data_IF_545961147069
#
_entry.id   IF_545961147069
#
_cell.length_a   1.000
_cell.length_b   1.000
_cell.length_c   1.000
_cell.angle_alpha   90.00
_cell.angle_beta   90.00
_cell.angle_gamma   90.00
#
_symmetry.space_group_name_H-M   'P 1'
#
loop_
_entity.id
_entity.type
_entity.pdbx_description
1 polymer ?
#
# COMPACT_ATOMS: atom_id res chain seq x y z
N UNK A 1 12.80 27.22 -12.04
CA UNK A 1 12.31 26.34 -11.42
C UNK A 1 10.82 26.49 -11.87
N UNK A 2 9.83 25.27 -13.13
CA UNK A 2 8.75 25.32 -12.74
C UNK A 2 8.15 24.78 -11.76
N UNK A 3 7.54 25.96 -10.64
CA UNK A 3 7.04 25.02 -9.23
C UNK A 3 5.75 24.03 -9.32
N UNK A 4 6.45 22.97 -8.69
CA UNK A 4 5.16 21.72 -9.06
C UNK A 4 4.11 22.49 -7.86
N UNK A 5 2.89 22.79 -8.42
CA UNK A 5 1.36 22.53 -7.62
C UNK A 5 1.09 21.28 -6.72
N UNK A 6 1.24 20.94 -5.46
CA UNK A 6 0.77 20.07 -4.70
C UNK A 6 -0.93 20.27 -4.58
N UNK A 7 -1.64 19.11 -5.03
CA UNK A 7 -2.88 19.16 -4.61
C UNK A 7 -3.11 18.10 -3.42
N UNK A 8 -3.99 18.57 -2.69
CA UNK A 8 -3.98 17.86 -1.52
C UNK A 8 -4.92 16.39 -2.00
N UNK A 9 -4.72 15.27 -0.97
CA UNK A 9 -5.87 14.11 -1.26
C UNK A 9 -7.18 14.56 -1.52
N UNK A 10 -7.68 15.08 -0.52
CA UNK A 10 -9.41 15.62 -0.71
C UNK A 10 -9.52 16.13 -2.02
N UNK A 11 -8.89 16.90 -1.98
CA UNK A 11 -8.84 18.17 -3.49
C UNK A 11 -8.82 16.87 -4.58
N UNK A 12 -8.04 15.78 -4.95
CA UNK A 12 -7.95 14.97 -6.08
C UNK A 12 -8.95 13.89 -5.84
N UNK A 13 -9.59 13.44 -4.74
CA UNK A 13 -10.58 12.50 -4.22
C UNK A 13 -12.03 13.60 -4.95
N UNK A 14 -12.19 14.40 -4.96
CA UNK A 14 -13.47 15.32 -5.14
C UNK A 14 -13.36 15.33 -6.85
N UNK A 15 -12.26 15.62 -7.69
CA UNK A 15 -12.20 16.32 -8.75
C UNK A 15 -12.00 14.77 -9.53
N UNK A 16 -11.86 13.70 -8.97
CA UNK A 16 -11.83 12.02 -9.75
C UNK A 16 -13.52 11.97 -9.44
N UNK A 17 -14.36 11.93 -8.52
CA UNK A 17 -15.39 11.71 -8.13
C UNK A 17 -16.61 12.70 -9.35
N UNK A 18 -16.27 13.83 -9.20
CA UNK A 18 -17.12 14.45 -10.21
C UNK A 18 -17.08 14.43 -11.64
N UNK A 19 -15.40 13.55 -12.17
CA UNK A 19 -14.93 13.35 -13.64
C UNK A 19 -15.68 11.63 -13.38
N UNK A 20 -15.51 10.76 -12.52
CA UNK A 20 -16.58 9.47 -12.63
C UNK A 20 -18.05 9.71 -12.39
N UNK A 21 -18.85 10.76 -12.14
CA UNK A 21 -20.14 10.97 -12.36
C UNK A 21 -20.24 11.60 -13.60
N UNK A 22 -19.65 11.81 -14.91
CA UNK A 22 -19.78 11.90 -16.45
C UNK A 22 -19.17 13.60 -16.51
N UNK A 23 -18.72 14.38 -15.54
CA UNK A 23 -18.05 15.73 -16.03
C UNK A 23 -17.00 15.24 -16.64
N UNK A 24 -16.62 16.45 -17.93
CA UNK A 24 -15.77 16.36 -19.08
C UNK A 24 -14.43 16.61 -17.76
N UNK A 25 -13.72 16.29 -18.33
CA UNK A 25 -12.17 16.83 -17.74
C UNK A 25 -11.47 18.39 -18.24
N UNK A 26 -12.15 18.66 -19.33
CA UNK A 26 -11.80 20.33 -19.32
C UNK A 26 -12.79 21.09 -18.99
N UNK A 27 -14.03 20.88 -18.21
CA UNK A 27 -15.15 21.76 -17.46
C UNK A 27 -13.96 21.82 -16.13
N UNK A 28 -13.90 20.41 -15.51
CA UNK A 28 -12.81 20.28 -14.26
C UNK A 28 -11.78 21.12 -14.53
N UNK A 29 -11.35 21.01 -15.27
CA UNK A 29 -9.60 21.97 -15.34
C UNK A 29 -10.05 22.85 -15.39
N UNK A 30 -10.75 23.53 -15.82
CA UNK A 30 -10.99 24.89 -16.06
C UNK A 30 -11.92 25.50 -14.83
N UNK A 31 -12.74 25.00 -14.07
CA UNK A 31 -13.15 24.95 -12.69
C UNK A 31 -12.38 25.66 -11.38
N UNK A 32 -11.41 24.42 -10.97
CA UNK A 32 -10.58 23.62 -10.47
C UNK A 32 -9.31 24.22 -10.57
N UNK A 33 -8.87 25.33 -11.93
CA UNK A 33 -7.89 25.88 -12.25
C UNK A 33 -6.61 24.68 -12.18
N UNK A 34 -6.81 23.69 -13.03
CA UNK A 34 -5.67 22.95 -13.29
C UNK A 34 -5.24 23.32 -14.36
N UNK A 35 -3.89 23.06 -14.40
CA UNK A 35 -2.71 23.47 -15.63
C UNK A 35 -2.78 22.61 -17.15
N UNK A 36 -3.54 20.63 -16.57
CA UNK A 36 -3.54 20.11 -17.66
C UNK A 36 -5.06 19.13 -17.52
N UNK A 37 -5.71 19.17 -18.08
CA UNK A 37 -6.76 17.63 -17.53
C UNK A 37 -6.19 16.77 -17.66
N UNK A 38 -5.21 16.25 -18.57
CA UNK A 38 -4.42 15.09 -18.55
C UNK A 38 -4.22 14.81 -17.12
N UNK A 39 -3.89 15.97 -16.13
CA UNK A 39 -4.08 15.62 -14.79
C UNK A 39 -5.08 14.57 -13.94
N UNK A 40 -6.76 15.09 -14.68
CA UNK A 40 -7.58 14.25 -13.81
C UNK A 40 -7.77 12.39 -14.67
N UNK A 41 -7.13 12.49 -16.03
CA UNK A 41 -7.10 11.38 -16.09
C UNK A 41 -6.07 10.59 -15.37
N UNK A 42 -4.86 11.24 -15.04
CA UNK A 42 -3.80 10.35 -14.58
C UNK A 42 -4.38 9.66 -13.14
N UNK A 43 -5.25 10.81 -12.44
CA UNK A 43 -6.11 10.35 -11.06
C UNK A 43 -7.29 9.98 -11.04
N UNK A 44 -7.95 9.38 -12.25
CA UNK A 44 -8.77 8.83 -12.39
C UNK A 44 -8.32 7.15 -12.78
N UNK A 45 -7.46 7.30 -13.42
CA UNK A 45 -6.74 6.18 -13.64
C UNK A 45 -6.26 5.31 -12.65
N UNK A 46 -5.56 5.97 -11.50
CA UNK A 46 -4.95 5.94 -10.36
C UNK A 46 -6.13 4.89 -9.51
N UNK A 47 -7.34 6.30 -9.18
CA UNK A 47 -8.21 5.67 -8.69
C UNK A 47 -8.53 4.37 -8.90
N UNK A 48 -9.17 4.34 -10.38
CA UNK A 48 -9.32 2.73 -10.98
C UNK A 48 -8.73 1.79 -10.69
N UNK A 49 -7.24 1.68 -10.36
CA UNK A 49 -6.38 0.31 -9.76
C UNK A 49 -6.46 0.64 -8.66
N UNK A 50 -6.22 1.35 -7.74
CA UNK A 50 -5.41 1.53 -6.43
C UNK A 50 -6.56 1.96 -5.19
N UNK A 51 -8.14 2.34 -5.93
CA UNK A 51 -9.02 3.26 -5.04
C UNK A 51 -8.36 4.50 -4.73
N UNK A 52 -9.20 4.91 -3.96
CA UNK A 52 -8.74 6.33 -3.46
C UNK A 52 -7.08 6.31 -2.81
N UNK A 53 -6.55 5.07 -2.18
CA UNK A 53 -5.05 4.77 -1.63
C UNK A 53 -4.46 5.11 -2.88
N UNK A 54 -4.96 4.97 -4.42
CA UNK A 54 -3.66 5.60 -5.41
C UNK A 54 -3.91 7.31 -5.48
N UNK A 55 -4.90 7.78 -5.27
CA UNK A 55 -4.72 9.13 -5.37
C UNK A 55 -3.93 10.05 -3.63
N UNK A 56 -3.94 8.77 -2.81
CA UNK A 56 -2.65 9.11 -1.67
C UNK A 56 -1.30 9.70 -2.06
N UNK A 57 -0.89 10.44 -2.10
CA UNK A 57 0.89 11.20 -2.34
C UNK A 57 1.90 10.04 -2.05
N UNK A 58 1.62 8.93 -2.15
CA UNK A 58 2.90 8.35 -2.15
C UNK A 58 3.76 8.79 -2.22
N UNK A 59 4.78 9.67 -1.32
CA UNK A 59 6.18 10.61 -1.67
C UNK A 59 7.25 9.28 -2.30
N UNK A 60 6.95 9.36 -3.59
CA UNK A 60 8.16 8.81 -4.39
C UNK A 60 9.36 9.59 -4.19
N UNK A 61 9.97 9.67 -3.21
CA UNK A 61 11.06 10.31 -3.04
C UNK A 61 12.27 8.90 -2.89
N UNK A 62 13.00 9.13 -3.90
CA UNK A 62 14.01 8.18 -3.91
C UNK A 62 14.44 7.61 -2.28
N UNK A 63 14.65 6.48 -2.35
CA UNK A 63 14.88 6.53 -0.42
C UNK A 63 16.63 6.77 -0.48
N UNK A 64 16.26 7.73 0.74
CA UNK A 64 17.16 8.12 1.16
C UNK A 64 18.11 6.56 1.32
N UNK A 65 19.15 6.18 1.65
CA UNK A 65 19.69 4.98 0.85
C UNK A 65 19.61 3.98 2.32
N UNK A 66 19.28 2.92 2.33
CA UNK A 66 19.41 1.17 2.49
C UNK A 66 19.46 1.71 4.22
N UNK A 67 17.88 1.57 4.41
CA UNK A 67 17.60 1.31 5.90
C UNK A 67 16.73 -0.17 5.70
N UNK A 68 17.26 -1.15 6.53
CA UNK A 68 16.53 -2.40 6.61
C UNK A 68 15.20 -2.40 6.34
N UNK A 69 14.98 -2.62 5.54
CA UNK A 69 13.02 -3.24 5.68
C UNK A 69 12.55 -3.35 6.94
N UNK A 70 11.99 -3.07 7.69
CA UNK A 70 11.53 -3.73 8.92
C UNK A 70 10.34 -4.87 8.49
N UNK A 71 10.68 -5.98 8.59
CA UNK A 71 9.42 -6.95 8.09
C UNK A 71 8.44 -6.95 8.71
N UNK A 72 7.33 -6.46 7.54
CA UNK A 72 6.05 -6.15 8.02
C UNK A 72 5.68 -7.16 9.03
N UNK A 73 4.26 -6.78 10.38
CA UNK A 73 3.84 -7.65 11.46
C UNK A 73 3.36 -9.42 10.67
N UNK A 74 3.34 -9.17 9.93
CA UNK A 74 2.31 -10.46 8.90
C UNK A 74 3.79 -10.97 8.69
N UNK A 75 4.63 -11.23 8.13
CA UNK A 75 6.15 -11.72 8.06
C UNK A 75 6.87 -11.99 9.61
N UNK A 76 6.94 -10.93 10.26
CA UNK A 76 7.45 -11.57 11.56
C UNK A 76 6.70 -12.46 12.40
N UNK A 77 5.22 -12.19 12.52
CA UNK A 77 4.27 -13.24 12.98
C UNK A 77 4.55 -14.80 11.85
N UNK A 78 4.18 -14.67 10.88
CA UNK A 78 5.04 -15.62 10.02
C UNK A 78 6.15 -16.99 10.19
N UNK A 79 7.30 -16.31 10.41
CA UNK A 79 8.39 -16.33 11.02
C UNK A 79 8.26 -17.24 12.47
N UNK A 80 7.77 -16.55 13.22
CA UNK A 80 7.55 -17.03 14.92
C UNK A 80 6.67 -18.04 14.51
N UNK A 81 5.55 -17.82 13.78
CA UNK A 81 4.98 -19.68 13.44
C UNK A 81 5.81 -20.84 12.92
N UNK A 82 6.29 -20.73 12.13
CA UNK A 82 7.15 -21.45 11.46
C UNK A 82 8.03 -22.20 12.90
N UNK A 83 8.52 -21.16 13.50
CA UNK A 83 9.78 -21.60 14.27
C UNK A 83 9.15 -22.28 15.98
N UNK A 84 7.66 -21.62 16.27
CA UNK A 84 6.96 -22.54 17.20
C UNK A 84 6.59 -23.65 16.87
N UNK A 85 6.35 -24.48 15.38
CA UNK A 85 5.86 -25.46 14.57
C UNK A 85 6.65 -26.14 14.80
N UNK A 86 7.75 -26.08 14.46
CA UNK A 86 9.29 -26.90 14.51
C UNK A 86 9.64 -27.33 15.85
N UNK A 87 9.61 -26.41 16.78
CA UNK A 87 9.86 -26.67 18.10
C UNK A 87 8.61 -27.08 18.56
N UNK A 88 7.12 -27.41 18.74
CA UNK A 88 6.32 -28.58 19.06
C UNK A 88 6.37 -29.92 18.23
N UNK A 89 7.19 -29.88 17.56
CA UNK A 89 6.90 -31.10 16.59
C UNK A 89 8.33 -31.77 17.21
N UNK A 90 9.29 -30.87 17.72
CA UNK A 90 10.76 -31.64 18.29
C UNK A 90 10.51 -32.32 19.48
N UNK A 91 9.65 -31.29 20.24
CA UNK A 91 8.97 -31.75 21.46
C UNK A 91 7.92 -32.95 21.63
N UNK A 92 7.48 -32.88 20.63
CA UNK A 92 6.66 -33.91 20.32
C UNK A 92 7.22 -35.33 20.09
N UNK A 93 8.53 -35.35 19.11
CA UNK A 93 9.29 -36.59 18.89
C UNK A 93 9.80 -36.96 19.93
N UNK A 94 10.46 -36.17 21.12
CA UNK A 94 11.01 -36.54 22.07
C UNK A 94 10.01 -37.20 23.27
N UNK A 95 9.09 -36.87 23.40
CA UNK A 95 7.79 -36.80 24.14
C UNK A 95 7.80 -38.38 23.83
N UNK A 96 7.07 -38.51 22.62
CA UNK A 96 6.99 -40.29 21.91
C UNK A 96 8.78 -41.02 22.36
N UNK A 97 9.58 -40.60 22.12
CA UNK A 97 11.00 -41.59 22.55
C UNK A 97 11.18 -41.66 24.13
N UNK A 98 10.77 -40.78 25.35
CA UNK A 98 11.03 -41.05 26.47
C UNK A 98 9.49 -42.23 26.63
N UNK A 99 8.36 -41.84 26.01
CA UNK A 99 7.49 -42.51 26.43
C UNK A 99 7.52 -44.41 26.30
N UNK A 100 8.37 -44.57 24.88
CA UNK A 100 8.85 -45.62 24.73
C UNK A 100 10.22 -46.68 25.61
N UNK A 101 10.90 -45.28 26.28
CA UNK A 101 12.08 -45.77 26.82
C UNK A 101 10.85 -46.50 28.49
N UNK A 102 9.44 -46.03 28.45
CA UNK A 102 9.07 -46.34 30.16
C UNK A 102 7.97 -47.43 29.89
N UNK A 103 8.39 -48.68 29.02
CA UNK A 103 7.90 -49.67 28.48
C UNK A 103 9.18 -50.61 29.18
#
# INVERSE_FOLDING_TARGET
MPNKRAFSFEFKVEVVQRFLAGETKVALAREFGLSSPKLIETWARKYRNEGEDGLRSKRVGRPPGSARSVPSEVARLRAENERLRAEVAYLGKLRALRAQERR
#
